data_IF_215924755703
#
_entry.id   IF_215924755703
#
_cell.length_a   1.000
_cell.length_b   1.000
_cell.length_c   1.000
_cell.angle_alpha   90.00
_cell.angle_beta   90.00
_cell.angle_gamma   90.00
#
_symmetry.space_group_name_H-M   'P 1'
#
loop_
_entity.id
_entity.type
_entity.pdbx_description
1 polymer ?
#
# COMPACT_ATOMS: atom_id res chain seq x y z
N UNK A 1 23.89 -16.48 -12.73
CA UNK A 1 24.52 -16.10 -11.13
C UNK A 1 23.88 -16.56 -10.30
N UNK A 2 24.59 -17.39 -9.47
CA UNK A 2 23.78 -18.04 -8.11
C UNK A 2 23.37 -16.95 -7.50
N UNK A 3 22.42 -16.74 -7.25
CA UNK A 3 21.60 -15.64 -5.50
C UNK A 3 22.40 -16.00 -4.44
N UNK A 4 23.23 -14.90 -3.83
CA UNK A 4 24.09 -15.11 -2.31
C UNK A 4 23.15 -15.73 -1.83
N UNK A 5 22.14 -14.94 -1.56
CA UNK A 5 20.48 -14.44 -0.50
C UNK A 5 19.42 -15.54 -0.96
N UNK A 6 18.77 -16.52 -0.40
CA UNK A 6 17.97 -16.85 -0.56
C UNK A 6 17.24 -17.07 0.52
N UNK A 7 15.67 -16.31 0.44
CA UNK A 7 14.76 -16.43 1.41
C UNK A 7 13.52 -17.08 1.28
N UNK A 8 12.98 -18.11 2.70
CA UNK A 8 12.37 -18.84 2.04
C UNK A 8 11.18 -18.65 3.49
N UNK A 9 10.04 -19.58 2.80
CA UNK A 9 9.06 -18.96 3.87
C UNK A 9 8.95 -19.90 5.23
N UNK A 10 8.57 -19.64 6.18
CA UNK A 10 9.06 -20.77 7.66
C UNK A 10 8.74 -22.08 7.44
N UNK A 11 7.36 -22.38 6.70
CA UNK A 11 7.16 -23.37 6.13
C UNK A 11 8.36 -24.62 5.25
N UNK A 12 9.61 -23.52 5.21
CA UNK A 12 10.11 -24.61 4.39
C UNK A 12 11.37 -25.50 4.94
N UNK A 13 11.31 -27.13 5.11
CA UNK A 13 11.65 -28.04 5.66
C UNK A 13 13.21 -28.00 4.65
N UNK A 14 13.85 -27.34 3.79
CA UNK A 14 15.20 -28.11 2.90
C UNK A 14 14.66 -28.51 2.11
N UNK A 15 15.43 -28.02 0.76
CA UNK A 15 15.39 -28.87 -0.55
C UNK A 15 16.86 -29.29 -0.49
N UNK A 16 17.23 -30.06 -1.45
CA UNK A 16 18.91 -30.39 -1.35
C UNK A 16 19.67 -29.63 -2.35
N UNK A 17 19.51 -28.12 -1.92
CA UNK A 17 20.49 -27.09 -2.60
C UNK A 17 21.38 -27.20 -2.36
N UNK A 18 22.40 -27.43 -3.28
CA UNK A 18 24.14 -27.87 -3.85
C UNK A 18 24.14 -26.70 -4.23
N UNK A 19 23.82 -25.61 -4.33
CA UNK A 19 24.67 -24.08 -4.59
C UNK A 19 24.86 -23.12 -3.16
N UNK A 20 25.51 -22.18 -3.47
CA UNK A 20 26.47 -21.72 -2.41
C UNK A 20 25.66 -20.68 -1.91
N UNK A 21 24.16 -20.39 -2.09
CA UNK A 21 23.27 -18.99 -1.31
C UNK A 21 23.09 -19.95 -0.14
N UNK A 22 23.25 -18.71 0.71
CA UNK A 22 22.81 -19.02 2.03
C UNK A 22 21.29 -18.44 2.07
N UNK A 23 20.50 -19.91 2.71
CA UNK A 23 19.12 -19.89 2.98
C UNK A 23 18.72 -19.21 4.32
N UNK A 24 17.42 -18.22 4.27
CA UNK A 24 16.85 -17.10 5.35
C UNK A 24 15.53 -17.29 5.45
N UNK A 25 15.75 -18.11 7.06
CA UNK A 25 13.82 -18.18 7.25
C UNK A 25 13.38 -17.25 7.57
N UNK A 26 12.04 -16.87 6.89
CA UNK A 26 11.08 -15.63 7.07
C UNK A 26 10.48 -16.01 9.24
N UNK A 27 10.69 -14.84 9.22
CA UNK A 27 10.42 -14.33 10.73
C UNK A 27 11.12 -14.86 11.40
N UNK A 28 12.38 -15.14 11.51
CA UNK A 28 13.93 -15.33 12.60
C UNK A 28 14.97 -14.02 11.77
N UNK A 29 14.57 -13.00 11.59
CA UNK A 29 15.55 -12.11 10.96
C UNK A 29 16.89 -11.66 12.45
N UNK A 30 18.38 -12.31 12.18
CA UNK A 30 19.55 -12.05 13.20
C UNK A 30 19.30 -10.81 13.91
N UNK A 31 19.94 -10.64 15.38
CA UNK A 31 20.03 -9.50 15.62
C UNK A 31 21.04 -8.48 14.86
N UNK A 32 22.11 -9.18 14.58
CA UNK A 32 23.57 -8.92 13.66
C UNK A 32 23.09 -9.13 12.43
N UNK A 33 22.74 -7.83 11.50
CA UNK A 33 22.05 -7.81 10.50
C UNK A 33 22.72 -6.79 10.09
N UNK A 34 22.60 -6.72 8.50
CA UNK A 34 22.78 -5.00 7.95
C UNK A 34 21.20 -4.71 7.58
N UNK A 35 21.29 -3.14 7.80
CA UNK A 35 20.05 -2.79 7.72
C UNK A 35 19.07 -2.70 6.65
N UNK A 36 20.18 -3.22 5.52
CA UNK A 36 19.14 -3.62 4.14
C UNK A 36 18.64 -5.01 4.00
N UNK A 37 19.98 -5.67 4.93
CA UNK A 37 18.79 -7.30 4.59
C UNK A 37 17.47 -7.19 5.33
N UNK A 38 17.78 -6.60 6.78
CA UNK A 38 16.70 -6.08 7.88
C UNK A 38 15.61 -5.77 6.95
N UNK A 39 15.66 -4.71 5.97
CA UNK A 39 14.73 -4.11 5.52
C UNK A 39 13.86 -4.96 4.38
N UNK A 40 14.81 -5.98 3.97
CA UNK A 40 14.36 -6.90 2.27
C UNK A 40 13.68 -7.76 3.51
N UNK A 41 14.24 -8.22 4.42
CA UNK A 41 13.30 -9.61 4.98
C UNK A 41 11.81 -9.37 5.70
N UNK A 42 11.62 -7.78 6.24
CA UNK A 42 10.48 -7.19 6.87
C UNK A 42 9.90 -7.40 5.76
N UNK A 43 10.27 -6.47 4.40
CA UNK A 43 9.28 -6.36 3.13
C UNK A 43 8.49 -7.58 2.45
N UNK A 44 9.39 -8.98 2.96
CA UNK A 44 8.92 -10.34 2.35
C UNK A 44 7.65 -10.61 3.78
N UNK A 45 7.89 -10.61 4.20
CA UNK A 45 6.66 -11.00 5.83
C UNK A 45 5.59 -9.98 5.71
N UNK A 46 5.88 -8.75 4.83
CA UNK A 46 5.10 -7.98 4.25
C UNK A 46 3.94 -7.79 3.64
N UNK A 47 4.36 -9.19 2.74
CA UNK A 47 4.02 -9.13 0.99
C UNK A 47 2.82 -10.67 1.69
N UNK A 48 3.48 -11.59 2.32
CA UNK A 48 2.59 -12.56 2.71
C UNK A 48 1.61 -12.41 3.09
N UNK A 49 0.64 -11.62 4.01
CA UNK A 49 -0.77 -11.44 4.36
C UNK A 49 -1.40 -10.82 3.03
N UNK A 50 -0.41 -10.12 2.01
CA UNK A 50 -0.78 -9.33 0.69
C UNK A 50 -1.73 -10.78 -0.43
N UNK A 51 -0.51 -11.69 0.09
CA UNK A 51 -0.95 -13.00 -1.00
C UNK A 51 -2.22 -13.85 -0.63
N UNK A 52 -2.36 -14.22 1.02
CA UNK A 52 -3.14 -14.45 1.58
C UNK A 52 -4.38 -13.76 1.46
N UNK A 53 -4.88 -12.84 1.34
CA UNK A 53 -5.64 -11.94 1.06
C UNK A 53 -5.87 -12.33 -0.59
N UNK A 54 -5.06 -11.33 -1.17
CA UNK A 54 -5.48 -12.47 -2.90
C UNK A 54 -5.80 -13.66 -2.96
N UNK A 55 -5.34 -14.26 -2.17
CA UNK A 55 -5.90 -15.95 -2.83
C UNK A 55 -7.46 -15.73 -2.03
N UNK A 56 -8.12 -15.30 -0.75
CA UNK A 56 -9.02 -15.77 0.05
C UNK A 56 -9.88 -14.78 -0.67
N UNK A 57 -9.50 -13.33 -0.44
CA UNK A 57 -10.53 -12.67 -0.64
C UNK A 57 -10.91 -12.03 -2.47
N UNK A 58 -9.92 -12.07 -2.54
CA UNK A 58 -10.20 -11.61 -4.22
C UNK A 58 -10.22 -12.91 -5.44
N UNK A 59 -10.40 -13.78 -4.89
CA UNK A 59 -10.46 -15.08 -5.76
C UNK A 59 -8.95 -15.86 -6.54
N UNK A 60 -8.07 -15.63 -6.04
CA UNK A 60 -7.37 -15.56 -7.44
C UNK A 60 -7.10 -17.46 -6.94
N UNK A 61 -7.22 -17.92 -6.19
CA UNK A 61 -7.45 -19.57 -6.32
C UNK A 61 -7.88 -19.72 -7.08
N UNK A 62 -9.84 -18.84 -7.64
CA UNK A 62 -10.65 -19.76 -8.46
C UNK A 62 -10.06 -19.10 -9.70
N UNK A 63 -9.70 -19.80 -10.19
CA UNK A 63 -9.15 -20.13 -11.99
C UNK A 63 -10.58 -20.21 -13.31
N UNK A 64 -10.81 -19.62 -13.80
CA UNK A 64 -12.24 -19.94 -14.60
C UNK A 64 -11.15 -20.49 -16.20
N UNK A 65 -9.86 -20.23 -16.36
CA UNK A 65 -8.86 -20.15 -17.59
C UNK A 65 -8.33 -21.80 -17.54
N UNK A 66 -8.22 -22.71 -18.68
CA UNK A 66 -8.03 -23.98 -18.49
C UNK A 66 -6.46 -24.10 -18.28
N UNK A 67 -6.33 -24.84 -17.37
CA UNK A 67 -4.92 -25.11 -17.42
C UNK A 67 -3.93 -24.31 -17.03
N UNK A 68 -2.22 -25.05 -16.80
CA UNK A 68 -1.40 -24.15 -16.28
C UNK A 68 -1.07 -22.78 -17.25
N UNK A 69 -1.34 -22.82 -18.64
CA UNK A 69 -1.18 -21.44 -19.34
C UNK A 69 -2.45 -20.17 -18.72
N UNK A 70 -3.38 -20.87 -17.95
CA UNK A 70 -4.46 -20.08 -17.16
C UNK A 70 -4.34 -19.73 -16.25
N UNK A 71 -3.67 -20.65 -15.48
CA UNK A 71 -3.15 -20.56 -13.93
C UNK A 71 -2.00 -19.41 -13.75
N UNK A 72 -1.15 -19.63 -14.72
CA UNK A 72 0.12 -18.19 -15.37
C UNK A 72 -0.94 -16.82 -15.44
N UNK A 73 -1.65 -16.77 -16.75
CA UNK A 73 -2.67 -15.41 -16.60
C UNK A 73 -3.56 -15.00 -15.84
N UNK A 74 -4.06 -16.07 -14.88
CA UNK A 74 -4.66 -15.32 -13.67
C UNK A 74 -4.16 -14.57 -12.58
N UNK A 75 -3.13 -15.47 -12.52
CA UNK A 75 -1.91 -14.17 -11.76
C UNK A 75 -1.47 -13.10 -12.21
N UNK A 76 -0.91 -12.85 -13.64
CA UNK A 76 -0.77 -12.50 -13.94
C UNK A 76 -1.86 -10.65 -13.53
N UNK A 77 -2.79 -11.10 -14.21
CA UNK A 77 -3.81 -10.75 -14.15
C UNK A 77 -4.52 -9.48 -13.02
N UNK A 78 -4.63 -10.45 -11.53
CA UNK A 78 -4.55 -10.40 -10.92
C UNK A 78 -3.96 -9.43 -9.78
N UNK A 79 -2.40 -9.65 -10.23
CA UNK A 79 -1.45 -8.99 -9.89
C UNK A 79 -1.44 -7.58 -10.44
N UNK A 80 -2.10 -7.44 -11.56
CA UNK A 80 -2.12 -5.97 -12.52
C UNK A 80 -3.40 -5.26 -11.82
N UNK A 81 -3.97 -6.44 -11.58
CA UNK A 81 -5.36 -5.30 -10.86
C UNK A 81 -5.38 -4.99 -9.45
N UNK A 82 -4.42 -6.00 -9.11
CA UNK A 82 -3.86 -5.47 -7.42
C UNK A 82 -3.52 -3.88 -7.42
N UNK A 83 -2.54 -3.76 -8.28
CA UNK A 83 -1.70 -2.93 -8.40
C UNK A 83 -2.72 -1.45 -8.86
N UNK A 84 -3.62 -1.76 -9.98
CA UNK A 84 -4.24 -0.30 -10.00
C UNK A 84 -5.31 0.26 -8.83
N UNK A 85 -5.66 -1.05 -8.27
CA UNK A 85 -6.43 -0.57 -6.89
C UNK A 85 -5.61 0.09 -6.05
N UNK A 86 -4.19 0.10 -5.85
CA UNK A 86 -2.94 0.18 -4.86
C UNK A 86 -3.49 1.99 -5.29
N UNK A 87 -3.35 1.92 -6.57
CA UNK A 87 -2.86 3.42 -7.50
C UNK A 87 -4.11 4.39 -7.40
N UNK A 88 -5.22 3.56 -7.77
CA UNK A 88 -6.57 4.30 -7.66
C UNK A 88 -6.59 4.77 -6.48
N UNK A 89 -6.63 4.34 -5.36
CA UNK A 89 -6.33 4.38 -3.78
C UNK A 89 -5.71 5.61 -3.25
N UNK A 90 -4.89 5.62 -4.06
CA UNK A 90 -3.66 6.58 -3.63
C UNK A 90 -4.11 7.93 -4.58
N UNK A 91 -4.55 7.90 -5.54
CA UNK A 91 -5.34 9.13 -6.30
C UNK A 91 -6.70 9.39 -5.59
N UNK A 92 -7.05 8.41 -4.91
CA UNK A 92 -8.78 9.04 -4.58
C UNK A 92 -8.10 9.84 -3.42
N UNK A 93 -7.01 9.25 -2.54
CA UNK A 93 -6.51 9.81 -1.31
C UNK A 93 -5.96 11.09 -1.48
N UNK A 94 -5.61 11.74 -2.64
CA UNK A 94 -4.81 12.62 -3.33
C UNK A 94 -6.27 13.55 -3.54
N UNK A 95 -6.99 13.04 -3.90
CA UNK A 95 -8.02 14.14 -4.40
C UNK A 95 -8.85 14.65 -3.10
N UNK A 96 -9.38 13.56 -2.27
CA UNK A 96 -10.16 14.28 -0.91
C UNK A 96 -9.15 14.67 -0.32
N UNK A 97 -7.58 15.06 -0.02
CA UNK A 97 -6.91 16.18 0.16
C UNK A 97 -7.09 17.29 -0.56
N UNK A 98 -6.91 17.17 -1.43
CA UNK A 98 -7.20 18.26 -2.42
C UNK A 98 -8.45 18.97 -2.04
N UNK A 99 -9.39 18.25 -1.96
CA UNK A 99 -11.22 19.23 -1.83
C UNK A 99 -11.22 19.36 -0.84
N UNK A 100 -10.74 19.21 0.48
CA UNK A 100 -10.52 18.92 1.96
C UNK A 100 -9.76 20.56 2.11
N UNK A 101 -8.65 20.54 1.46
CA UNK A 101 -7.52 22.01 1.33
C UNK A 101 -8.15 22.84 1.32
N UNK A 102 -9.20 22.69 -0.25
CA UNK A 102 -10.02 23.76 -0.60
C UNK A 102 -11.23 24.49 0.33
N UNK A 103 -11.98 23.20 0.47
CA UNK A 103 -13.39 23.50 1.49
C UNK A 103 -12.57 24.59 2.68
N UNK A 104 -11.51 23.68 3.20
CA UNK A 104 -10.68 24.83 4.55
C UNK A 104 -10.73 26.27 4.09
N UNK A 105 -10.10 26.16 2.73
CA UNK A 105 -9.84 27.75 2.56
C UNK A 105 -11.45 28.24 2.12
N UNK A 106 -11.68 28.06 1.43
CA UNK A 106 -13.32 28.71 1.48
C UNK A 106 -14.12 28.99 3.13
N UNK A 107 -13.56 28.36 3.66
CA UNK A 107 -14.81 28.31 5.07
C UNK A 107 -13.89 29.62 5.29
N UNK A 108 -12.47 29.71 5.41
CA UNK A 108 -12.01 30.85 6.03
C UNK A 108 -11.93 32.09 5.30
N UNK A 109 -11.97 32.12 4.04
CA UNK A 109 -12.40 33.27 3.08
C UNK A 109 -13.86 33.41 3.16
N UNK A 110 -14.49 32.75 4.10
CA UNK A 110 -16.24 33.15 4.23
C UNK A 110 -16.53 33.75 5.70
N UNK A 111 -15.51 33.19 6.85
CA UNK A 111 -15.09 33.52 7.62
C UNK A 111 -14.89 35.30 8.32
N UNK A 112 -13.38 35.58 7.23
CA UNK A 112 -13.14 36.39 6.83
C UNK A 112 -14.34 37.55 6.79
N UNK A 113 -14.66 37.13 5.58
CA UNK A 113 -15.45 38.07 4.65
C UNK A 113 -16.98 38.63 5.55
N UNK A 114 -17.17 37.56 6.22
CA UNK A 114 -18.43 38.09 7.31
C UNK A 114 -18.03 38.51 8.22
N UNK A 115 -16.39 38.28 8.89
CA UNK A 115 -16.41 39.48 9.87
C UNK A 115 -15.77 40.68 9.57
N UNK A 116 -15.67 40.84 8.01
CA UNK A 116 -14.91 42.22 7.49
C UNK A 116 -16.20 43.01 7.06
N UNK A 117 -17.24 42.35 6.70
CA UNK A 117 -19.04 42.72 6.71
C UNK A 117 -19.12 43.14 8.23
N UNK A 118 -19.59 42.43 8.95
CA UNK A 118 -19.71 43.00 10.02
C UNK A 118 -18.95 44.39 11.01
N UNK A 119 -17.56 44.14 10.75
CA UNK A 119 -16.87 45.72 11.16
C UNK A 119 -17.37 46.69 10.53
N UNK A 120 -17.46 46.63 8.94
CA UNK A 120 -18.26 47.87 8.49
C UNK A 120 -19.49 48.18 8.78
N UNK A 121 -20.57 47.13 9.03
CA UNK A 121 -22.40 47.67 9.30
C UNK A 121 -22.10 47.99 10.72
N UNK A 122 -21.38 47.51 11.81
CA UNK A 122 -21.50 47.82 13.24
C UNK A 122 -21.83 48.86 13.62
N UNK A 123 -20.63 50.11 12.79
CA UNK A 123 -21.10 51.45 13.09
C UNK A 123 -22.10 52.23 13.05
N UNK A 124 -22.54 51.91 11.46
CA UNK A 124 -23.96 51.91 11.01
C UNK A 124 -25.19 51.85 11.18
N UNK A 125 -25.06 50.77 12.11
CA UNK A 125 -26.50 49.53 13.47
C UNK A 125 -26.44 50.58 14.29
N UNK A 126 -24.87 51.38 15.81
CA UNK A 126 -25.01 51.72 16.81
C UNK A 126 -25.32 53.25 16.61
N UNK A 127 -25.27 53.67 15.16
CA UNK A 127 -25.56 55.09 15.78
C UNK A 127 -27.03 55.49 14.53
N UNK A 128 -27.99 54.12 14.61
CA UNK A 128 -29.55 54.58 14.49
C UNK A 128 -30.27 54.20 15.44
#
# INVERSE_FOLDING_TARGET
MEPEHIMVDKGYRGHKYLGKGLVHIAGRIPMRVTRSFRKMMKRRSAIEPTIGHLKSDHRLERNFLWGIPGDRLNALLFAIGNNFCILLRALACLVFFQFRVAWETVQRWFAWFENRIWHFVQPLIVRA
#
